data_IF_458806897206
#
_entry.id   IF_458806897206
#
_cell.length_a   1.000
_cell.length_b   1.000
_cell.length_c   1.000
_cell.angle_alpha   90.00
_cell.angle_beta   90.00
_cell.angle_gamma   90.00
#
_symmetry.space_group_name_H-M   'P 1'
#
loop_
_entity.id
_entity.type
_entity.pdbx_description
1 polymer ?
#
# COMPACT_ATOMS: atom_id res chain seq x y z
N UNK A 1 -12.16 -40.87 -35.88
CA UNK A 1 -11.02 -42.09 -36.06
C UNK A 1 -9.96 -40.85 -35.79
N UNK A 2 -9.09 -41.48 -35.29
CA UNK A 2 -7.72 -41.44 -34.86
C UNK A 2 -7.71 -40.04 -33.77
N UNK A 3 -6.48 -39.83 -32.74
CA UNK A 3 -5.62 -40.43 -32.63
C UNK A 3 -5.38 -40.39 -31.25
N UNK A 4 -5.08 -41.59 -30.59
CA UNK A 4 -4.36 -41.62 -29.17
C UNK A 4 -2.95 -41.01 -29.37
N UNK A 5 -2.25 -40.92 -27.95
CA UNK A 5 -0.98 -40.80 -27.60
C UNK A 5 -0.86 -40.39 -26.11
N UNK A 6 -0.75 -41.18 -25.17
CA UNK A 6 0.55 -41.59 -24.02
C UNK A 6 0.61 -40.09 -22.92
N UNK A 7 0.37 -40.12 -21.50
CA UNK A 7 1.36 -40.00 -20.94
C UNK A 7 1.38 -41.04 -19.52
N UNK A 8 2.54 -41.58 -19.58
CA UNK A 8 3.15 -41.89 -18.54
C UNK A 8 4.04 -41.86 -17.97
N UNK A 9 4.43 -41.87 -16.11
CA UNK A 9 5.44 -42.29 -15.80
C UNK A 9 5.52 -40.42 -14.75
N UNK A 10 5.68 -40.14 -13.50
CA UNK A 10 6.06 -40.84 -12.27
C UNK A 10 7.65 -40.14 -11.96
N UNK A 11 7.49 -39.79 -10.56
CA UNK A 11 9.09 -40.42 -9.97
C UNK A 11 8.52 -39.24 -8.69
N UNK A 12 8.07 -40.35 -7.64
CA UNK A 12 8.42 -39.51 -6.49
C UNK A 12 9.97 -39.17 -6.03
N UNK A 13 10.27 -38.42 -5.22
CA UNK A 13 11.65 -38.51 -4.47
C UNK A 13 11.33 -37.70 -3.24
N UNK A 14 12.36 -38.60 -1.91
CA UNK A 14 12.28 -39.07 -0.51
C UNK A 14 13.22 -37.64 0.26
N UNK A 15 12.74 -37.39 1.01
CA UNK A 15 12.87 -36.94 2.53
C UNK A 15 14.49 -36.94 2.58
N UNK A 16 15.15 -36.08 3.20
CA UNK A 16 16.49 -36.20 4.20
C UNK A 16 16.23 -35.24 5.10
N UNK A 17 16.36 -36.10 6.52
CA UNK A 17 16.49 -35.31 7.82
C UNK A 17 17.88 -35.59 7.81
N UNK A 18 18.40 -34.91 8.54
CA UNK A 18 20.05 -34.75 9.42
C UNK A 18 20.11 -33.91 10.58
N UNK A 19 19.53 -34.63 11.60
CA UNK A 19 20.45 -33.85 13.13
C UNK A 19 21.34 -34.37 13.70
N UNK A 20 22.60 -33.26 13.91
CA UNK A 20 23.76 -34.17 14.34
C UNK A 20 23.52 -33.07 16.15
N UNK A 21 23.58 -33.95 16.93
CA UNK A 21 23.55 -33.85 18.45
C UNK A 21 25.04 -33.91 18.87
N UNK A 22 25.83 -33.01 19.55
CA UNK A 22 26.32 -33.19 20.74
C UNK A 22 27.65 -34.54 20.49
N UNK A 23 28.95 -33.47 20.70
CA UNK A 23 29.67 -34.44 21.99
C UNK A 23 30.87 -33.45 22.05
N UNK A 24 31.51 -33.39 23.52
CA UNK A 24 32.45 -33.40 24.61
C UNK A 24 33.48 -31.58 23.83
N UNK A 25 34.00 -31.05 24.53
CA UNK A 25 35.49 -31.59 25.25
C UNK A 25 35.57 -30.69 26.97
N UNK A 26 35.52 -30.89 27.91
CA UNK A 26 36.19 -30.32 29.51
C UNK A 26 37.48 -30.11 29.38
N UNK A 27 37.63 -28.82 29.90
CA UNK A 27 38.98 -29.03 30.24
C UNK A 27 39.13 -27.47 31.26
N UNK A 28 39.63 -27.47 32.25
CA UNK A 28 40.26 -26.41 33.41
C UNK A 28 40.38 -24.92 32.98
N UNK A 29 39.78 -24.22 33.52
CA UNK A 29 40.49 -22.88 34.27
C UNK A 29 41.50 -22.25 33.46
N UNK A 30 41.24 -20.82 33.24
CA UNK A 30 41.76 -19.99 33.51
C UNK A 30 41.14 -18.67 33.55
N UNK A 31 41.17 -17.99 34.98
CA UNK A 31 40.25 -16.67 35.50
C UNK A 31 40.55 -15.75 34.75
N UNK A 32 39.94 -15.12 33.54
CA UNK A 32 40.47 -14.53 32.97
C UNK A 32 38.87 -13.14 33.17
N UNK A 33 39.23 -11.85 34.00
CA UNK A 33 38.05 -11.04 33.91
C UNK A 33 37.72 -10.22 32.59
N UNK A 34 36.71 -10.64 31.96
CA UNK A 34 36.57 -9.94 31.03
C UNK A 34 36.14 -8.34 31.57
N UNK A 35 36.91 -7.09 30.91
CA UNK A 35 36.55 -6.42 30.86
C UNK A 35 34.96 -5.54 30.48
N UNK A 36 34.05 -4.72 31.02
CA UNK A 36 33.35 -4.43 30.96
C UNK A 36 33.41 -4.05 29.30
N UNK A 37 32.84 -5.27 28.43
CA UNK A 37 32.42 -5.09 27.05
C UNK A 37 31.26 -3.86 27.31
N UNK A 38 31.07 -3.05 27.15
CA UNK A 38 30.56 -1.07 26.39
C UNK A 38 29.83 -2.43 25.62
N UNK A 39 28.35 -2.95 26.01
CA UNK A 39 27.16 -3.04 25.19
C UNK A 39 27.05 -1.91 23.99
N UNK A 40 27.86 -1.63 23.20
CA UNK A 40 27.43 -1.53 21.46
C UNK A 40 26.18 -1.80 21.44
N UNK A 41 24.92 -1.20 22.51
CA UNK A 41 23.23 -1.39 22.14
C UNK A 41 23.72 -0.46 20.39
N UNK A 42 23.14 -1.55 19.87
CA UNK A 42 23.17 -1.66 18.27
C UNK A 42 21.75 -1.28 18.06
N UNK A 43 21.46 0.04 18.37
CA UNK A 43 20.25 0.74 18.47
C UNK A 43 19.61 0.65 16.58
N UNK A 44 19.33 -0.77 16.57
CA UNK A 44 18.98 -0.90 14.93
C UNK A 44 17.32 -0.68 14.57
N UNK A 45 16.13 0.15 15.87
CA UNK A 45 14.97 0.62 15.77
C UNK A 45 14.69 1.70 15.43
N UNK A 46 15.51 2.18 14.98
CA UNK A 46 14.59 4.13 14.78
C UNK A 46 14.79 4.80 13.21
N UNK A 47 14.42 3.89 12.40
CA UNK A 47 14.36 4.82 10.90
C UNK A 47 12.70 4.30 10.39
N UNK A 48 12.20 3.65 11.14
CA UNK A 48 10.51 3.11 10.51
C UNK A 48 9.51 3.55 11.11
N UNK A 49 10.03 4.74 12.15
CA UNK A 49 8.52 5.77 12.37
C UNK A 49 8.95 7.30 12.44
N UNK A 50 7.82 7.61 12.38
CA UNK A 50 7.42 8.65 12.15
C UNK A 50 7.51 9.69 13.53
N UNK A 51 8.45 9.81 14.12
CA UNK A 51 8.70 10.44 15.55
C UNK A 51 8.84 12.19 15.17
N UNK A 52 9.09 12.80 13.80
CA UNK A 52 9.35 14.11 13.43
C UNK A 52 9.27 14.86 12.36
N UNK A 53 8.16 14.23 11.73
CA UNK A 53 7.64 15.14 10.66
C UNK A 53 6.29 15.66 11.37
N UNK A 54 6.52 16.97 11.11
CA UNK A 54 4.95 18.36 10.96
C UNK A 54 6.18 19.84 10.94
N UNK A 55 6.40 19.87 9.74
CA UNK A 55 6.71 21.43 8.61
C UNK A 55 5.68 21.79 8.32
N UNK A 56 5.15 23.28 9.29
CA UNK A 56 4.45 24.04 8.32
C UNK A 56 4.91 24.70 7.13
N UNK A 57 4.61 23.45 5.80
CA UNK A 57 4.90 24.02 4.46
C UNK A 57 3.57 24.61 3.91
N UNK A 58 3.40 25.34 3.11
CA UNK A 58 2.07 25.56 2.38
C UNK A 58 1.58 25.26 1.53
N UNK A 59 0.38 24.57 0.97
CA UNK A 59 -0.04 23.88 0.58
C UNK A 59 0.36 24.06 -1.06
N UNK A 60 0.25 24.58 -1.38
CA UNK A 60 0.64 25.03 -2.83
C UNK A 60 2.14 24.56 -3.58
N UNK A 61 2.80 24.72 -2.35
CA UNK A 61 4.26 24.09 -2.15
C UNK A 61 4.48 22.65 -2.13
N UNK A 62 3.34 22.00 -1.80
CA UNK A 62 3.45 20.48 -1.99
C UNK A 62 3.56 20.13 -2.87
N UNK A 63 3.90 18.58 -3.55
CA UNK A 63 4.22 17.92 -4.66
C UNK A 63 2.40 17.24 -4.52
N UNK A 64 2.66 17.31 -5.86
CA UNK A 64 1.09 17.10 -6.56
C UNK A 64 1.01 15.83 -7.69
N UNK A 65 -0.19 15.08 -7.42
CA UNK A 65 -0.02 14.23 -8.42
C UNK A 65 -1.47 14.29 -9.23
N UNK A 66 -1.09 13.60 -10.88
CA UNK A 66 -2.15 14.04 -11.39
C UNK A 66 -2.97 12.63 -12.06
N UNK A 67 -4.60 12.71 -10.99
CA UNK A 67 -5.22 11.66 -10.52
C UNK A 67 -5.74 10.50 -12.09
N UNK A 68 -5.91 11.72 -13.05
CA UNK A 68 -5.84 11.37 -14.33
C UNK A 68 -5.19 10.07 -14.84
N UNK A 69 -3.88 10.56 -14.67
CA UNK A 69 -3.23 9.35 -14.97
C UNK A 69 -2.20 8.30 -14.50
N UNK A 70 -3.57 8.25 -12.91
CA UNK A 70 -2.88 6.75 -11.97
C UNK A 70 -3.94 5.86 -12.98
N UNK A 71 -3.13 4.97 -12.62
CA UNK A 71 -3.57 3.19 -12.94
C UNK A 71 -3.68 2.46 -11.81
N UNK A 72 -4.25 1.96 -11.82
CA UNK A 72 -5.18 0.79 -10.43
C UNK A 72 -4.38 -1.00 -11.24
N UNK A 73 -2.91 -1.59 -10.92
CA UNK A 73 -2.88 -2.53 -11.32
C UNK A 73 -2.27 -2.63 -12.61
N UNK A 74 -2.09 -1.21 -13.05
CA UNK A 74 -1.49 -0.59 -14.43
C UNK A 74 -2.37 -1.22 -15.79
N UNK A 75 -3.70 -1.21 -15.48
CA UNK A 75 -4.90 -1.73 -16.50
C UNK A 75 -6.36 -0.73 -16.44
N UNK A 76 -6.66 -0.20 -15.54
CA UNK A 76 -8.13 0.34 -15.20
C UNK A 76 -7.37 2.26 -14.67
N UNK A 77 -7.98 3.14 -15.16
CA UNK A 77 -7.82 4.64 -14.21
C UNK A 77 -8.61 4.75 -13.04
N UNK A 78 -8.70 5.36 -12.21
CA UNK A 78 -9.32 5.66 -11.15
C UNK A 78 -10.62 5.99 -11.05
N UNK A 79 -11.09 6.64 -12.44
CA UNK A 79 -12.23 7.12 -12.69
C UNK A 79 -12.53 5.69 -13.98
N UNK A 80 -13.06 5.43 -14.24
CA UNK A 80 -13.41 4.13 -15.42
C UNK A 80 -14.84 3.70 -15.42
N UNK A 81 -15.21 3.46 -16.57
CA UNK A 81 -16.18 2.63 -16.53
C UNK A 81 -16.53 1.06 -15.67
N UNK A 82 -17.61 0.50 -15.25
CA UNK A 82 -17.85 -0.57 -14.54
C UNK A 82 -17.08 -1.97 -15.19
N UNK A 83 -17.75 -1.61 -16.69
CA UNK A 83 -17.71 -2.87 -17.36
C UNK A 83 -16.35 -2.83 -17.78
N UNK A 84 -15.56 -1.66 -17.57
CA UNK A 84 -13.99 -2.26 -18.18
C UNK A 84 -13.34 -2.13 -16.88
N UNK A 85 -13.55 -1.95 -15.37
CA UNK A 85 -13.53 -2.71 -14.35
C UNK A 85 -13.37 -4.19 -14.53
N UNK A 86 -15.00 -4.64 -13.99
CA UNK A 86 -15.11 -5.73 -14.36
C UNK A 86 -14.56 -7.13 -15.07
N UNK A 87 -13.46 -6.48 -16.63
CA UNK A 87 -13.20 -6.67 -17.33
C UNK A 87 -11.70 -7.29 -16.43
N UNK A 88 -11.27 -6.14 -16.27
CA UNK A 88 -10.19 -6.47 -15.49
C UNK A 88 -9.67 -7.06 -14.08
N UNK A 89 -10.77 -6.71 -12.99
CA UNK A 89 -10.99 -7.17 -11.42
C UNK A 89 -12.02 -8.28 -11.54
N UNK A 90 -12.79 -8.49 -12.33
CA UNK A 90 -14.23 -9.61 -12.30
C UNK A 90 -15.17 -8.87 -11.28
N UNK A 91 -16.28 -9.36 -10.72
CA UNK A 91 -17.46 -8.90 -10.18
C UNK A 91 -16.86 -8.61 -9.25
N UNK A 92 -17.82 -7.46 -8.13
CA UNK A 92 -18.07 -7.08 -6.87
C UNK A 92 -17.89 -8.02 -5.74
N UNK A 93 -17.09 -7.79 -4.67
CA UNK A 93 -17.45 -8.50 -3.48
C UNK A 93 -18.86 -8.32 -3.12
N UNK A 94 -18.62 -7.09 -2.46
CA UNK A 94 -19.92 -6.64 -2.80
C UNK A 94 -20.42 -5.46 -2.82
N UNK A 95 -21.82 -4.48 -3.03
CA UNK A 95 -22.34 -3.38 -3.24
C UNK A 95 -23.04 -3.07 -1.89
N UNK A 96 -22.84 -1.55 -1.67
CA UNK A 96 -23.99 -1.40 -0.56
C UNK A 96 -24.51 0.13 -0.66
N UNK A 97 -25.85 0.37 -0.54
CA UNK A 97 -26.10 2.03 -0.33
C UNK A 97 -26.05 2.47 0.64
N UNK A 98 -25.06 3.79 0.76
CA UNK A 98 -25.14 4.69 1.57
C UNK A 98 -26.11 4.91 2.33
N UNK A 99 -25.64 5.52 3.60
CA UNK A 99 -26.65 6.57 4.04
C UNK A 99 -26.32 8.17 3.60
N UNK A 100 -27.34 8.08 2.82
CA UNK A 100 -26.94 9.72 2.45
C UNK A 100 -26.93 11.15 3.15
N UNK A 101 -27.94 10.36 4.73
CA UNK A 101 -27.44 11.96 5.34
C UNK A 101 -26.17 11.32 6.18
N UNK A 102 -25.11 10.98 6.12
CA UNK A 102 -23.82 10.63 6.81
C UNK A 102 -22.63 11.49 5.91
N UNK A 103 -23.35 10.99 4.18
CA UNK A 103 -22.03 11.55 3.62
C UNK A 103 -21.86 12.93 3.65
N UNK A 104 -20.85 13.53 3.13
CA UNK A 104 -20.74 15.19 3.35
C UNK A 104 -20.20 15.07 2.07
N UNK A 105 -18.83 14.09 1.21
CA UNK A 105 -18.91 14.56 -0.14
C UNK A 105 -18.70 13.40 -0.55
N UNK A 106 -18.41 13.26 -1.56
CA UNK A 106 -18.31 12.11 -2.82
C UNK A 106 -18.06 12.39 -3.89
N UNK A 107 -17.03 11.34 -4.55
CA UNK A 107 -17.04 11.40 -6.26
C UNK A 107 -18.58 11.96 -7.28
N UNK A 108 -19.53 11.10 -7.12
CA UNK A 108 -20.55 11.38 -8.02
C UNK A 108 -21.18 12.26 -6.72
N UNK A 109 -22.42 13.39 -7.48
CA UNK A 109 -23.16 14.57 -6.95
C UNK A 109 -24.86 13.91 -7.13
N UNK A 110 -24.83 12.28 -7.70
CA UNK A 110 -25.73 11.50 -7.55
C UNK A 110 -25.61 10.18 -6.66
N UNK A 111 -27.20 10.04 -6.56
CA UNK A 111 -27.14 9.06 -5.62
C UNK A 111 -25.96 7.81 -5.93
N UNK A 112 -25.03 6.99 -5.67
CA UNK A 112 -24.27 6.29 -5.82
C UNK A 112 -24.41 4.88 -5.09
N UNK A 113 -23.50 3.84 -5.61
CA UNK A 113 -23.67 2.67 -4.17
C UNK A 113 -22.06 2.36 -4.19
N UNK A 114 -21.69 2.14 -3.01
CA UNK A 114 -20.24 1.49 -2.42
C UNK A 114 -20.47 0.29 -3.40
N UNK A 115 -19.74 0.26 -4.22
CA UNK A 115 -18.91 -1.15 -5.13
C UNK A 115 -17.48 -1.49 -4.05
N UNK A 116 -17.66 -2.45 -3.47
CA UNK A 116 -16.41 -3.55 -3.05
C UNK A 116 -15.24 -4.07 -3.55
N UNK A 117 -14.33 -4.45 -3.49
CA UNK A 117 -13.31 -5.62 -4.45
C UNK A 117 -12.13 -5.23 -3.68
N UNK A 118 -11.79 -6.88 -3.00
CA UNK A 118 -10.18 -7.18 -2.92
C UNK A 118 -10.36 -5.49 -1.50
N UNK A 119 -10.69 -5.46 -0.55
CA UNK A 119 -10.83 -4.43 0.71
C UNK A 119 -11.10 -3.19 -0.22
N UNK A 120 -10.60 -2.71 -0.98
CA UNK A 120 -10.89 -1.22 -1.66
C UNK A 120 -12.17 -1.14 -1.73
N UNK A 121 -12.71 -0.01 -1.55
CA UNK A 121 -13.84 1.17 -2.48
C UNK A 121 -13.82 1.67 -3.26
N UNK A 122 -15.28 1.74 -4.00
CA UNK A 122 -15.45 2.65 -5.12
C UNK A 122 -16.75 3.29 -4.76
N UNK A 123 -16.95 4.49 -5.69
CA UNK A 123 -18.42 4.78 -5.96
C UNK A 123 -18.87 4.29 -7.13
N UNK A 124 -20.10 3.87 -7.35
CA UNK A 124 -20.60 3.03 -7.94
C UNK A 124 -22.05 4.13 -8.67
N UNK A 125 -22.16 4.70 -9.58
CA UNK A 125 -23.24 5.71 -10.74
C UNK A 125 -23.31 4.61 -11.90
N UNK A 126 -24.54 4.07 -12.07
CA UNK A 126 -24.68 3.70 -13.48
C UNK A 126 -23.46 2.54 -13.66
N UNK A 127 -23.17 3.35 -15.15
CA UNK A 127 -21.55 2.27 -15.29
C UNK A 127 -20.20 2.71 -15.30
N UNK A 128 -20.41 4.17 -14.51
CA UNK A 128 -19.17 5.02 -13.95
C UNK A 128 -18.83 4.63 -12.44
N UNK A 129 -17.61 3.94 -12.30
CA UNK A 129 -17.04 3.94 -11.38
C UNK A 129 -15.95 4.56 -10.92
N UNK A 130 -15.69 5.33 -9.81
CA UNK A 130 -14.43 6.20 -9.26
C UNK A 130 -14.27 5.75 -8.10
N UNK A 131 -13.17 5.53 -7.97
CA UNK A 131 -11.77 4.75 -7.04
C UNK A 131 -12.10 5.89 -5.58
N UNK A 132 -12.32 5.37 -4.97
CA UNK A 132 -12.21 6.19 -3.33
C UNK A 132 -11.25 5.57 -2.51
N UNK A 133 -11.04 4.47 -2.20
CA UNK A 133 -10.30 3.62 -1.49
C UNK A 133 -9.31 2.51 -2.47
N UNK A 134 -8.29 2.51 -2.06
CA UNK A 134 -7.55 1.42 -2.78
C UNK A 134 -6.31 1.20 -1.42
N UNK A 135 -7.02 -0.33 -1.17
CA UNK A 135 -6.17 -1.16 -0.27
C UNK A 135 -5.02 -1.94 -1.28
N UNK A 136 -3.74 -2.19 -0.59
CA UNK A 136 -2.87 -2.34 -1.07
C UNK A 136 -2.38 -4.14 -0.61
N UNK A 137 -2.74 -5.11 -1.35
CA UNK A 137 -2.34 -6.48 -1.43
C UNK A 137 -1.19 -6.66 -1.66
N UNK A 138 -0.43 -7.90 -1.48
CA UNK A 138 0.79 -8.44 -2.01
C UNK A 138 0.72 -8.21 -3.72
N UNK A 139 -0.25 -8.13 -4.50
CA UNK A 139 -0.58 -8.84 -5.44
C UNK A 139 -1.11 -7.09 -6.47
N UNK A 140 -1.39 -6.15 -5.71
CA UNK A 140 -2.04 -5.10 -6.15
C UNK A 140 -0.93 -3.93 -6.19
N UNK A 141 -1.07 -3.07 -6.76
CA UNK A 141 -0.40 -2.04 -6.97
C UNK A 141 -0.92 -0.70 -7.59
N UNK A 142 -0.53 0.52 -7.47
CA UNK A 142 -1.13 2.20 -8.29
C UNK A 142 0.08 2.74 -8.91
N UNK A 143 -0.10 3.51 -10.49
CA UNK A 143 1.31 3.70 -10.67
C UNK A 143 0.91 4.72 -11.41
N UNK A 144 1.48 6.13 -11.53
CA UNK A 144 1.59 7.20 -11.95
C UNK A 144 3.27 7.45 -12.20
N UNK A 145 3.43 8.40 -13.44
CA UNK A 145 4.15 8.74 -14.36
C UNK A 145 5.41 7.71 -14.44
N UNK A 146 5.26 6.68 -14.39
CA UNK A 146 6.21 5.97 -14.65
C UNK A 146 7.07 5.34 -12.99
N UNK A 147 6.22 5.67 -11.88
CA UNK A 147 6.75 5.32 -10.52
C UNK A 147 5.65 3.96 -10.30
N UNK A 148 5.23 2.86 -9.73
CA UNK A 148 4.73 2.03 -8.51
C UNK A 148 4.63 2.39 -7.71
N UNK A 149 3.78 2.32 -6.89
CA UNK A 149 3.25 1.73 -5.56
C UNK A 149 2.34 0.83 -5.54
N UNK A 150 3.14 -0.07 -4.37
CA UNK A 150 2.96 -1.31 -3.78
C UNK A 150 3.15 -1.27 -2.12
N UNK A 151 2.44 -2.72 -1.74
CA UNK A 151 2.37 -2.85 -0.30
C UNK A 151 4.57 -3.05 0.29
N UNK A 152 5.15 -3.04 -0.94
CA UNK A 152 6.21 -2.69 -0.52
C UNK A 152 7.12 -1.61 -0.50
N UNK A 153 6.05 -0.44 -0.95
CA UNK A 153 6.58 0.61 -0.71
C UNK A 153 7.21 1.61 0.63
N UNK A 154 7.85 1.95 0.60
CA UNK A 154 8.46 2.62 2.27
C UNK A 154 8.44 3.93 2.11
N UNK A 155 8.38 4.36 2.91
CA UNK A 155 9.03 5.90 3.78
C UNK A 155 10.35 6.08 3.15
N UNK A 156 11.09 5.84 2.71
CA UNK A 156 12.26 5.82 1.65
C UNK A 156 12.12 6.15 0.36
N UNK A 157 11.05 5.00 -0.05
CA UNK A 157 10.82 5.20 -1.75
C UNK A 157 10.19 6.99 -1.59
N UNK A 158 9.03 7.33 -0.89
CA UNK A 158 8.23 8.01 -0.57
C UNK A 158 9.20 9.50 -0.27
N UNK A 159 9.76 9.48 0.37
CA UNK A 159 10.99 10.53 0.95
C UNK A 159 12.00 11.34 -0.31
N UNK A 160 12.04 10.20 -1.07
CA UNK A 160 12.49 10.49 -2.63
C UNK A 160 11.98 11.11 -3.71
N UNK A 161 10.40 10.93 -3.63
CA UNK A 161 9.82 11.31 -4.42
C UNK A 161 8.99 12.52 -4.18
N UNK A 162 8.52 12.41 -3.38
CA UNK A 162 7.88 14.05 -2.41
C UNK A 162 8.23 14.22 -1.13
N UNK A 163 10.04 14.50 -1.36
CA UNK A 163 10.23 14.89 -0.36
C UNK A 163 9.44 16.08 0.77
N UNK A 164 8.52 16.97 -0.01
CA UNK A 164 8.10 18.03 1.06
C UNK A 164 6.95 17.59 1.40
N UNK A 165 6.03 16.69 1.22
CA UNK A 165 5.07 15.84 1.56
C UNK A 165 5.33 14.66 2.57
N UNK A 166 6.21 14.27 2.69
CA UNK A 166 7.29 13.85 3.65
C UNK A 166 7.20 14.72 4.69
N UNK A 167 7.47 15.59 4.63
CA UNK A 167 7.99 16.56 6.20
C UNK A 167 6.67 17.28 6.49
N UNK A 168 5.57 16.93 6.04
CA UNK A 168 4.17 17.09 6.24
C UNK A 168 3.59 15.81 6.74
N UNK A 169 3.92 14.61 7.01
CA UNK A 169 3.37 13.63 7.21
C UNK A 169 2.44 13.47 8.50
N UNK A 170 1.84 12.99 8.74
CA UNK A 170 0.89 12.90 9.71
C UNK A 170 1.20 11.79 10.53
N UNK A 171 0.54 11.28 11.51
CA UNK A 171 0.76 10.05 12.58
C UNK A 171 -0.84 10.46 13.20
N UNK A 172 -1.53 9.26 12.60
CA UNK A 172 -2.71 9.03 12.78
C UNK A 172 -3.03 8.22 14.35
N UNK A 173 -2.24 7.68 15.04
CA UNK A 173 -1.74 6.46 15.95
C UNK A 173 -0.65 6.04 15.52
N UNK A 174 -1.32 4.81 14.84
CA UNK A 174 -0.76 3.78 14.40
C UNK A 174 -0.17 3.78 12.71
N UNK A 175 -1.23 4.41 12.01
CA UNK A 175 -1.02 4.81 10.87
C UNK A 175 -0.60 6.48 10.61
N UNK A 176 0.71 5.91 9.59
CA UNK A 176 1.34 7.07 9.16
C UNK A 176 0.60 7.63 7.99
N UNK A 177 0.38 9.16 7.80
CA UNK A 177 0.26 9.35 6.51
C UNK A 177 1.09 10.44 5.42
N UNK A 178 0.85 10.06 4.38
CA UNK A 178 1.62 11.63 3.96
C UNK A 178 0.49 11.87 2.71
N UNK A 179 0.39 13.01 2.69
CA UNK A 179 -0.48 13.45 1.83
C UNK A 179 -0.36 14.54 0.34
N UNK A 180 -0.79 14.63 -0.59
CA UNK A 180 -0.08 15.08 -2.05
C UNK A 180 -1.34 15.33 -2.67
N UNK A 181 -1.16 16.70 -3.29
CA UNK A 181 -1.98 17.28 -3.76
C UNK A 181 -2.93 16.76 -5.15
N UNK A 182 -4.05 16.96 -5.61
CA UNK A 182 -4.53 16.81 -6.84
C UNK A 182 -4.00 18.13 -7.81
N UNK A 183 -2.93 17.55 -8.90
CA UNK A 183 -2.42 18.23 -9.61
C UNK A 183 -3.06 18.91 -10.87
N UNK A 184 -4.53 17.80 -11.04
CA UNK A 184 -5.29 17.81 -12.11
C UNK A 184 -6.14 19.42 -11.89
N UNK A 185 -6.57 19.74 -10.68
CA UNK A 185 -6.97 20.73 -10.54
C UNK A 185 -6.28 21.86 -9.18
N UNK A 186 -5.85 22.88 -10.11
CA UNK A 186 -4.69 23.35 -9.25
C UNK A 186 -5.48 23.91 -7.74
N UNK A 187 -6.69 24.68 -7.48
CA UNK A 187 -7.27 25.58 -6.63
C UNK A 187 -8.38 24.37 -5.96
N UNK A 188 -8.44 23.19 -6.00
CA UNK A 188 -8.94 22.07 -5.47
C UNK A 188 -7.53 21.90 -4.19
N UNK A 189 -9.35 21.64 -3.07
CA UNK A 189 -8.36 20.97 -1.77
C UNK A 189 -8.52 19.78 -1.71
N UNK A 190 -8.70 18.74 -2.74
CA UNK A 190 -9.07 17.25 -2.99
C UNK A 190 -7.60 16.59 -2.98
N UNK A 191 -6.78 15.89 -2.52
CA UNK A 191 -6.13 15.72 -2.22
C UNK A 191 -5.67 13.65 -2.29
N UNK A 192 -4.63 13.60 -2.64
CA UNK A 192 -4.32 11.72 -2.26
C UNK A 192 -3.46 11.54 -1.34
N UNK A 193 -4.49 10.50 -0.28
CA UNK A 193 -3.33 10.43 1.03
C UNK A 193 -2.75 9.13 1.23
N UNK A 194 -1.80 8.65 1.20
CA UNK A 194 -1.05 7.28 1.18
C UNK A 194 -0.84 7.20 2.82
N UNK A 195 -1.41 5.90 3.14
CA UNK A 195 -1.59 5.32 4.33
C UNK A 195 -0.43 4.15 4.65
N UNK A 196 0.45 4.61 5.86
CA UNK A 196 1.41 3.48 5.93
C UNK A 196 1.27 2.66 7.35
N UNK A 197 1.60 1.70 7.25
CA UNK A 197 1.38 0.74 9.24
C UNK A 197 2.81 -0.49 8.87
N UNK A 198 3.92 0.13 10.24
CA UNK A 198 4.56 -0.82 9.90
C UNK A 198 5.86 -0.41 8.61
N UNK A 199 6.11 1.08 8.38
CA UNK A 199 7.02 1.13 7.45
C UNK A 199 6.53 1.02 6.09
N UNK A 200 5.24 0.12 5.90
CA UNK A 200 4.88 -0.08 4.46
C UNK A 200 3.31 0.24 4.64
N UNK A 201 3.11 0.98 2.81
CA UNK A 201 2.24 1.64 2.47
C UNK A 201 0.87 0.18 2.10
N UNK A 202 -0.16 0.32 3.32
CA UNK A 202 -1.36 -0.01 3.10
C UNK A 202 -2.48 -0.11 2.04
N UNK A 203 -2.67 1.31 2.01
CA UNK A 203 -3.67 1.88 1.36
C UNK A 203 -3.65 3.39 0.64
N UNK A 204 -4.18 3.63 -0.25
CA UNK A 204 -4.07 4.89 -1.45
C UNK A 204 -6.02 5.83 -1.29
N UNK A 205 -6.28 6.67 -0.36
CA UNK A 205 -7.46 7.40 -0.43
C UNK A 205 -7.19 8.39 -1.26
N UNK A 206 -8.20 8.45 -2.10
CA UNK A 206 -8.68 9.94 -3.02
C UNK A 206 -9.35 10.78 -1.68
N UNK A 207 -9.22 11.94 -1.30
CA UNK A 207 -9.77 12.54 -0.50
C UNK A 207 -10.15 13.79 -1.14
N UNK A 208 -11.44 13.70 -1.01
CA UNK A 208 -12.48 15.21 -1.03
C UNK A 208 -12.63 15.77 0.11
N UNK A 209 -12.23 17.13 0.42
CA UNK A 209 -12.63 18.15 1.59
C UNK A 209 -14.43 18.19 2.18
N UNK A 210 -14.87 17.63 3.24
CA UNK A 210 -15.79 18.92 3.62
C UNK A 210 -15.58 19.97 4.21
#
# INVERSE_FOLDING_TARGET
MGNDMYRVFLALWIIGATACSNNNTADDETTAVPAPSESVVTSLEEEDSVLKAHEDIAWDEIEGIQLSRVMINNKVPLHTSLSRFKAAFGEADSLVTPDWTSICDAQFEDEFEYFYKNGSRFELYKDSLACDEFRLTPTQTVSYGGITFSHNTTWADMKKRFPKAVRQAENEGYTDMITLRDADVKESDSSVRFFFENGKLIRIVYFIPC
#
